data_IF_340370041973
#
_entry.id   IF_340370041973
#
_cell.length_a   1.000
_cell.length_b   1.000
_cell.length_c   1.000
_cell.angle_alpha   90.00
_cell.angle_beta   90.00
_cell.angle_gamma   90.00
#
_symmetry.space_group_name_H-M   'P 1'
#
loop_
_entity.id
_entity.type
_entity.pdbx_description
1 polymer ?
#
# COMPACT_ATOMS: atom_id res chain seq x y z
N UNK A 1 -13.70 -51.73 8.13
CA UNK A 1 -12.72 -51.54 7.15
C UNK A 1 -12.24 -49.59 6.93
N UNK A 2 -11.16 -49.67 6.78
CA UNK A 2 -10.65 -48.45 7.44
C UNK A 2 -10.40 -47.59 5.81
N UNK A 3 -11.10 -46.48 5.74
CA UNK A 3 -10.52 -45.57 4.51
C UNK A 3 -9.23 -45.26 4.09
N UNK A 4 -9.20 -46.00 2.95
CA UNK A 4 -7.99 -46.03 1.99
C UNK A 4 -7.59 -44.35 1.42
N UNK A 5 -7.27 -43.90 2.60
CA UNK A 5 -6.83 -42.52 1.91
C UNK A 5 -5.42 -42.38 1.50
N UNK A 6 -5.15 -41.70 0.26
CA UNK A 6 -3.84 -41.46 -0.31
C UNK A 6 -3.18 -40.93 0.54
N UNK A 7 -2.20 -41.16 1.20
CA UNK A 7 -1.25 -40.39 2.31
C UNK A 7 -0.20 -39.61 1.86
N UNK A 8 0.22 -39.84 0.51
CA UNK A 8 1.08 -39.26 -0.49
C UNK A 8 0.57 -37.97 -0.77
N UNK A 9 -0.75 -38.58 -1.65
CA UNK A 9 -1.42 -37.55 -2.19
C UNK A 9 -1.69 -36.26 -1.20
N UNK A 10 -2.37 -36.47 -0.12
CA UNK A 10 -2.54 -35.64 1.20
C UNK A 10 -1.45 -34.58 1.48
N UNK A 11 -0.35 -35.48 1.90
CA UNK A 11 1.09 -35.04 2.53
C UNK A 11 1.62 -34.15 1.06
N UNK A 12 1.31 -34.89 -0.07
CA UNK A 12 2.03 -33.83 -1.01
C UNK A 12 1.50 -32.20 -1.16
N UNK A 13 -0.01 -32.09 -1.11
CA UNK A 13 -0.80 -31.20 -1.59
C UNK A 13 -0.46 -30.06 -0.52
N UNK A 14 -0.40 -31.08 0.91
CA UNK A 14 0.10 -29.97 2.51
C UNK A 14 1.08 -29.37 2.06
N UNK A 15 2.46 -30.44 1.94
CA UNK A 15 3.81 -29.31 1.88
C UNK A 15 3.37 -28.47 0.45
N UNK A 16 2.82 -28.61 -0.56
CA UNK A 16 2.60 -27.68 -1.30
C UNK A 16 2.30 -26.09 -0.84
N UNK A 17 0.91 -26.41 -0.24
CA UNK A 17 0.05 -25.35 0.31
C UNK A 17 1.00 -24.48 1.35
N UNK A 18 1.90 -25.47 2.31
CA UNK A 18 2.47 -24.23 2.97
C UNK A 18 3.87 -24.18 2.34
N UNK A 19 4.18 -24.20 1.54
CA UNK A 19 5.46 -23.64 0.53
C UNK A 19 4.90 -22.54 0.15
N UNK A 20 3.44 -22.32 -0.94
CA UNK A 20 2.97 -21.36 -1.16
C UNK A 20 2.45 -20.47 -0.07
N UNK A 21 2.52 -20.75 0.94
CA UNK A 21 2.06 -19.86 1.63
C UNK A 21 3.34 -19.18 2.04
N UNK A 22 4.44 -19.82 2.42
CA UNK A 22 5.77 -19.24 3.14
C UNK A 22 6.16 -18.52 2.23
N UNK A 23 5.89 -18.63 0.77
CA UNK A 23 6.36 -18.02 -0.59
C UNK A 23 5.79 -16.70 -0.39
N UNK A 24 4.48 -16.58 -0.27
CA UNK A 24 3.06 -15.26 0.11
C UNK A 24 4.08 -14.44 1.50
N UNK A 25 4.04 -15.06 2.34
CA UNK A 25 4.24 -14.39 3.45
C UNK A 25 5.59 -13.59 2.73
N UNK A 26 6.75 -14.30 2.19
CA UNK A 26 7.91 -14.02 1.88
C UNK A 26 7.76 -12.63 0.79
N UNK A 27 6.57 -12.63 -0.18
CA UNK A 27 6.89 -11.87 -0.91
C UNK A 27 6.54 -10.73 -0.21
N UNK A 28 4.90 -10.78 0.45
CA UNK A 28 4.08 -9.68 1.06
C UNK A 28 5.60 -9.15 2.24
N UNK A 29 6.12 -9.68 2.54
CA UNK A 29 7.23 -8.85 3.70
C UNK A 29 8.05 -8.30 2.32
N UNK A 30 8.77 -8.80 1.51
CA UNK A 30 9.76 -8.32 0.95
C UNK A 30 9.29 -6.84 0.50
N UNK A 31 7.95 -7.02 -0.55
CA UNK A 31 7.01 -5.95 -0.92
C UNK A 31 7.02 -4.55 0.23
N UNK A 32 6.81 -5.20 1.56
CA UNK A 32 6.05 -4.28 2.32
C UNK A 32 7.60 -3.62 2.51
N UNK A 33 8.53 -3.93 2.91
CA UNK A 33 9.97 -3.42 2.88
C UNK A 33 9.81 -2.72 2.16
N UNK A 34 10.07 -2.65 0.70
CA UNK A 34 10.22 -1.81 -0.37
C UNK A 34 9.46 -1.15 -1.01
N UNK A 35 8.07 -1.03 0.06
CA UNK A 35 7.06 -0.20 -0.05
C UNK A 35 7.23 1.01 0.65
N UNK A 36 7.84 0.54 2.12
CA UNK A 36 8.36 1.65 3.13
C UNK A 36 9.69 2.39 2.74
N UNK A 37 10.62 1.97 1.81
CA UNK A 37 11.87 2.50 1.23
C UNK A 37 11.21 3.37 0.04
N UNK A 38 10.03 3.08 -0.59
CA UNK A 38 9.80 3.85 -1.68
C UNK A 38 9.69 5.65 -1.53
N UNK A 39 9.66 6.28 -2.62
CA UNK A 39 9.27 7.41 -2.18
C UNK A 39 8.39 7.82 -3.07
N UNK A 40 7.55 9.13 -2.86
CA UNK A 40 6.36 9.48 -3.31
C UNK A 40 6.69 11.05 -3.66
N UNK A 41 6.12 10.83 -4.39
CA UNK A 41 5.93 13.10 -5.16
C UNK A 41 4.75 13.27 -5.03
N UNK A 42 4.18 13.92 -4.44
CA UNK A 42 2.66 14.37 -4.73
C UNK A 42 2.64 16.23 -4.46
N UNK A 43 1.54 16.74 -5.25
CA UNK A 43 1.10 18.24 -5.31
C UNK A 43 0.02 18.52 -5.46
N UNK A 44 -0.55 19.63 -4.75
CA UNK A 44 -1.64 19.98 -5.01
C UNK A 44 -1.68 21.79 -4.93
N UNK A 45 -2.55 22.41 -4.96
CA UNK A 45 -2.86 23.83 -5.37
C UNK A 45 -2.21 24.31 -6.69
N UNK A 46 -2.48 23.18 -7.81
CA UNK A 46 -2.00 23.30 -9.09
C UNK A 46 -0.22 23.49 -9.17
N UNK A 47 0.41 22.71 -8.18
CA UNK A 47 1.88 22.63 -8.07
C UNK A 47 1.89 23.27 -7.27
N UNK A 48 1.48 24.32 -6.70
CA UNK A 48 1.81 25.52 -5.55
C UNK A 48 3.03 25.25 -4.66
N UNK A 49 2.31 23.33 -4.02
CA UNK A 49 2.77 22.47 -2.90
C UNK A 49 3.13 21.71 -3.77
N UNK A 50 4.46 20.97 -3.09
CA UNK A 50 4.68 19.54 -3.25
C UNK A 50 5.52 18.87 -2.29
N UNK A 51 5.31 18.01 -1.90
CA UNK A 51 5.20 16.64 -0.89
C UNK A 51 6.23 15.56 -1.05
N UNK A 52 7.36 15.71 -0.47
CA UNK A 52 8.26 13.98 -0.78
C UNK A 52 7.37 13.32 0.55
N UNK A 53 6.99 12.20 0.21
CA UNK A 53 6.36 11.12 1.30
C UNK A 53 7.63 9.84 1.75
N UNK A 54 7.69 9.29 2.11
CA UNK A 54 8.09 7.63 1.77
C UNK A 54 6.97 7.15 2.42
N UNK A 55 7.24 5.44 2.24
CA UNK A 55 6.04 4.59 2.40
C UNK A 55 5.66 4.25 4.31
N UNK A 56 6.61 4.84 4.86
CA UNK A 56 6.29 5.03 6.19
C UNK A 56 5.17 6.04 6.54
N UNK A 57 5.14 6.85 5.99
CA UNK A 57 4.15 8.21 5.74
C UNK A 57 5.02 9.02 6.34
N UNK A 58 6.34 9.03 6.38
CA UNK A 58 6.95 9.76 6.42
C UNK A 58 7.22 11.71 5.89
N UNK A 59 6.89 12.34 6.01
CA UNK A 59 7.12 13.42 4.90
C UNK A 59 8.37 13.96 5.14
N UNK A 60 9.05 13.46 3.80
CA UNK A 60 10.25 13.82 3.95
C UNK A 60 10.60 15.69 3.41
N UNK A 61 10.23 16.29 2.33
CA UNK A 61 10.66 17.53 1.84
C UNK A 61 8.97 18.26 2.06
N UNK A 62 8.97 19.40 1.96
CA UNK A 62 7.47 20.10 2.02
C UNK A 62 8.35 21.61 1.20
N UNK A 63 7.73 21.34 -0.27
CA UNK A 63 8.27 22.35 -1.16
C UNK A 63 7.02 23.81 -1.19
N UNK A 64 6.90 24.98 -0.77
CA UNK A 64 5.77 26.01 -1.34
C UNK A 64 6.43 26.62 -2.20
N UNK A 65 5.51 26.94 -2.82
CA UNK A 65 6.02 28.20 -4.27
C UNK A 65 5.41 29.15 -3.20
N UNK A 66 6.78 30.57 -3.16
CA UNK A 66 6.55 31.69 -2.44
C UNK A 66 5.11 32.51 -2.99
N UNK A 67 4.47 32.51 -4.00
CA UNK A 67 3.40 33.21 -4.90
C UNK A 67 2.09 32.39 -3.89
N UNK A 68 2.40 31.66 -2.96
CA UNK A 68 0.88 31.50 -2.15
C UNK A 68 0.97 31.60 -0.86
N UNK A 69 1.95 32.35 -0.29
CA UNK A 69 2.06 32.61 1.19
C UNK A 69 2.07 34.09 1.07
N UNK A 70 1.25 34.31 1.46
CA UNK A 70 0.02 35.85 1.76
C UNK A 70 0.19 35.88 3.33
N UNK A 71 0.35 36.40 3.76
CA UNK A 71 0.64 36.97 5.55
C UNK A 71 -1.02 37.71 5.46
N UNK A 72 -1.56 38.09 4.67
CA UNK A 72 -2.97 38.75 4.95
C UNK A 72 -3.95 37.35 4.51
N UNK A 73 -3.90 36.42 3.79
CA UNK A 73 -4.56 35.13 3.55
C UNK A 73 -3.84 33.69 3.89
N UNK A 74 -3.84 33.14 4.99
CA UNK A 74 -3.65 32.21 5.87
C UNK A 74 -4.05 31.04 5.62
N UNK A 75 -5.67 31.46 5.54
CA UNK A 75 -6.35 30.44 5.58
C UNK A 75 -6.55 29.81 4.21
N UNK A 76 -6.25 30.20 3.09
CA UNK A 76 -5.86 29.59 1.96
C UNK A 76 -4.63 28.54 1.36
N UNK A 77 -3.68 29.33 2.31
CA UNK A 77 -2.02 28.34 2.52
C UNK A 77 -2.47 27.12 4.06
N UNK A 78 -3.29 27.47 4.68
CA UNK A 78 -3.59 25.89 5.81
C UNK A 78 -4.14 24.63 4.88
N UNK A 79 -5.30 25.18 3.86
CA UNK A 79 -5.71 24.62 3.32
C UNK A 79 -5.51 23.84 1.91
N UNK A 80 -4.94 24.46 1.23
CA UNK A 80 -3.61 23.96 0.65
C UNK A 80 -3.02 22.47 0.89
N UNK A 81 -2.62 23.24 1.95
CA UNK A 81 -1.93 22.42 2.99
C UNK A 81 -2.06 21.17 3.72
N UNK A 82 -3.44 21.24 4.22
CA UNK A 82 -4.11 20.33 4.40
C UNK A 82 -4.15 19.15 3.69
N UNK A 83 -4.87 19.63 2.27
CA UNK A 83 -5.03 19.03 1.03
C UNK A 83 -3.96 18.15 0.50
N UNK A 84 -2.84 18.81 0.19
CA UNK A 84 -1.45 17.78 0.16
C UNK A 84 -1.02 17.25 0.75
N UNK A 85 -1.26 17.41 2.64
CA UNK A 85 -0.80 16.62 3.33
C UNK A 85 -1.74 14.76 3.02
N UNK A 86 -2.70 15.24 2.94
CA UNK A 86 -3.97 14.04 3.02
C UNK A 86 -3.52 12.96 1.36
N UNK A 87 -3.49 14.46 0.72
CA UNK A 87 -3.15 13.79 -0.47
C UNK A 87 -1.98 12.71 -0.77
N UNK A 88 -1.03 13.10 0.18
CA UNK A 88 0.30 12.51 0.59
C UNK A 88 -0.15 11.07 0.89
N UNK A 89 -0.58 11.24 2.00
CA UNK A 89 -0.82 9.75 3.02
C UNK A 89 -1.87 9.18 2.28
N UNK A 90 -2.95 9.37 1.66
CA UNK A 90 -3.62 8.30 0.70
C UNK A 90 -3.03 7.88 -0.47
N UNK A 91 -1.76 8.56 -1.14
CA UNK A 91 -1.03 8.00 -2.13
C UNK A 91 -0.08 6.70 -2.00
N UNK A 92 0.13 6.81 -0.38
CA UNK A 92 1.22 6.24 -0.15
C UNK A 92 0.16 4.76 0.85
N UNK A 93 -1.03 4.97 0.82
CA UNK A 93 -1.71 3.76 1.15
C UNK A 93 -2.77 3.01 0.51
N UNK A 94 -3.26 4.44 -0.96
CA UNK A 94 -3.60 3.73 -2.17
C UNK A 94 -2.83 2.46 -2.49
N UNK A 95 -1.28 3.17 -2.70
CA UNK A 95 -0.10 2.17 -3.83
C UNK A 95 0.36 0.80 -2.97
N UNK A 96 0.22 1.10 -1.15
CA UNK A 96 0.61 -0.09 -0.36
C UNK A 96 -0.40 -1.15 -0.82
N UNK A 97 -1.87 -0.89 -0.63
CA UNK A 97 -3.52 -1.30 -1.11
C UNK A 97 -3.09 -2.69 -2.34
N UNK A 98 -2.51 -1.33 -3.13
CA UNK A 98 -3.13 -2.13 -4.65
C UNK A 98 -1.32 -2.81 -4.62
N UNK A 99 -0.86 -3.20 -4.16
CA UNK A 99 0.33 -3.28 -4.62
C UNK A 99 0.44 -5.16 -3.53
N UNK A 100 -0.29 -4.97 -2.50
CA UNK A 100 -0.25 -6.20 -1.60
C UNK A 100 -1.52 -7.28 -2.28
N UNK A 101 -2.82 -6.79 -2.46
CA UNK A 101 -3.44 -6.80 -3.76
C UNK A 101 -2.79 -7.45 -5.11
N UNK A 102 -1.87 -7.12 -5.69
CA UNK A 102 -1.26 -7.70 -6.79
C UNK A 102 -1.04 -9.20 -6.37
N UNK A 103 -0.13 -9.24 -5.25
CA UNK A 103 0.52 -10.33 -3.85
C UNK A 103 -0.74 -11.46 -4.17
N UNK A 104 -2.02 -11.12 -3.50
CA UNK A 104 -2.87 -11.98 -3.43
C UNK A 104 -3.41 -12.44 -4.33
N UNK A 105 -3.89 -12.12 -5.38
CA UNK A 105 -3.79 -12.13 -6.24
C UNK A 105 -3.22 -13.46 -7.20
N UNK A 106 -2.11 -13.15 -7.51
CA UNK A 106 -1.39 -13.62 -8.35
C UNK A 106 -0.77 -14.84 -7.62
N UNK A 107 -1.44 -15.20 -5.90
CA UNK A 107 -1.00 -16.18 -5.38
C UNK A 107 -2.30 -17.42 -5.65
N UNK A 108 -3.38 -17.10 -6.30
CA UNK A 108 -4.67 -17.77 -6.60
C UNK A 108 -5.74 -17.59 -5.57
N UNK A 109 -5.68 -16.78 -4.44
CA UNK A 109 -6.46 -16.28 -3.52
C UNK A 109 -7.69 -14.83 -4.08
N UNK A 110 -8.80 -15.99 -4.80
CA UNK A 110 -9.75 -14.53 -5.17
C UNK A 110 -10.07 -14.08 -4.47
N UNK A 111 -10.83 -15.03 -3.69
CA UNK A 111 -11.69 -14.62 -2.48
C UNK A 111 -11.61 -13.56 -1.67
N UNK A 112 -10.04 -13.39 -1.30
CA UNK A 112 -10.29 -12.17 -0.40
C UNK A 112 -10.08 -10.85 -0.45
N UNK A 113 -9.68 -10.35 -2.03
CA UNK A 113 -10.45 -9.32 -2.70
C UNK A 113 -11.92 -9.06 -2.72
N UNK A 114 -12.37 -9.93 -3.47
CA UNK A 114 -13.32 -10.23 -4.42
C UNK A 114 -14.96 -10.12 -2.95
N UNK A 115 -14.28 -10.31 -1.75
CA UNK A 115 -15.50 -10.62 -0.77
C UNK A 115 -15.65 -9.12 0.11
N UNK A 116 -16.10 -8.31 -0.28
CA UNK A 116 -16.61 -6.84 0.48
C UNK A 116 -17.75 -7.14 1.18
N UNK A 117 -18.76 -8.22 1.08
CA UNK A 117 -19.64 -7.98 1.64
C UNK A 117 -19.71 -8.84 2.97
N UNK A 118 -18.41 -8.94 3.20
CA UNK A 118 -17.64 -10.11 4.78
C UNK A 118 -17.87 -8.92 5.52
N UNK A 119 -17.46 -8.04 5.15
CA UNK A 119 -16.97 -7.02 6.10
C UNK A 119 -17.99 -5.49 6.08
#
# INVERSE_FOLDING_TARGET
>A
MRANYPKNAGGQNFNAMLQQAQKMQEDMAAKQEELEAREYEVSAGGGAVCIKINGKKQIQALDIAPEIVDPDDIETLSDILVAAVNEAIKRVEDTAAAEMEKITGAMGLPGMGGMPGLF
#
